data_IF_479070065879
#
_entry.id   IF_479070065879
#
_cell.length_a   1.000
_cell.length_b   1.000
_cell.length_c   1.000
_cell.angle_alpha   90.00
_cell.angle_beta   90.00
_cell.angle_gamma   90.00
#
_symmetry.space_group_name_H-M   'P 1'
#
loop_
_entity.id
_entity.type
_entity.pdbx_description
1 polymer ?
#
# COMPACT_ATOMS: atom_id res chain seq x y z
N UNK A 1 -11.21 17.85 -71.67
CA UNK A 1 -11.27 16.29 -72.37
C UNK A 1 -10.19 15.72 -71.71
N UNK A 2 -10.14 14.46 -71.02
CA UNK A 2 -9.43 13.41 -70.25
C UNK A 2 -8.24 13.23 -69.99
N UNK A 3 -7.96 13.45 -68.99
CA UNK A 3 -7.97 12.03 -67.93
C UNK A 3 -6.45 11.25 -68.30
N UNK A 4 -6.34 10.48 -67.59
CA UNK A 4 -5.83 10.59 -66.01
C UNK A 4 -4.33 9.64 -65.67
N UNK A 5 -3.93 10.20 -65.02
CA UNK A 5 -2.68 9.43 -64.62
C UNK A 5 -2.46 8.17 -63.64
N UNK A 6 -2.38 7.20 -64.03
CA UNK A 6 -2.38 6.11 -62.92
C UNK A 6 -1.24 6.17 -62.27
N UNK A 7 -0.51 6.41 -61.10
CA UNK A 7 0.08 5.85 -60.21
C UNK A 7 0.19 5.28 -58.78
N UNK A 8 0.18 4.42 -58.40
CA UNK A 8 -0.09 3.20 -57.59
C UNK A 8 -0.22 4.12 -55.78
N UNK A 9 -1.05 4.29 -55.40
CA UNK A 9 -0.81 4.91 -54.19
C UNK A 9 -1.74 3.98 -53.29
N UNK A 10 -1.19 2.72 -52.50
CA UNK A 10 -1.57 2.22 -51.87
C UNK A 10 -0.52 0.98 -51.80
N UNK A 11 0.27 1.47 -51.20
CA UNK A 11 1.81 0.48 -49.91
C UNK A 11 2.22 1.51 -48.86
N UNK A 12 1.38 2.65 -48.28
CA UNK A 12 1.70 3.41 -47.43
C UNK A 12 0.89 3.64 -46.14
N UNK A 13 -0.13 3.05 -46.70
CA UNK A 13 -1.51 3.06 -45.35
C UNK A 13 -1.28 2.18 -44.16
N UNK A 14 -0.33 1.10 -44.25
CA UNK A 14 -0.25 0.19 -42.89
C UNK A 14 0.98 0.16 -42.19
N UNK A 15 2.16 1.21 -42.77
CA UNK A 15 3.41 0.67 -41.91
C UNK A 15 3.40 1.98 -40.10
N UNK A 16 2.54 3.01 -39.93
CA UNK A 16 2.48 3.53 -39.39
C UNK A 16 1.70 3.27 -37.84
N UNK A 17 0.47 2.29 -37.95
CA UNK A 17 -0.44 1.74 -36.97
C UNK A 17 0.53 0.40 -36.10
N UNK A 18 1.38 -0.13 -36.46
CA UNK A 18 2.18 -1.09 -35.54
C UNK A 18 2.48 -1.53 -34.59
N UNK A 19 3.13 -0.08 -33.96
CA UNK A 19 4.05 -0.19 -32.76
C UNK A 19 4.55 1.82 -32.15
N UNK A 20 3.04 1.46 -31.82
CA UNK A 20 2.90 2.28 -30.62
C UNK A 20 3.28 2.02 -29.28
N UNK A 21 5.14 2.69 -28.99
CA UNK A 21 5.76 1.58 -28.07
C UNK A 21 4.80 1.33 -26.71
N UNK A 22 4.93 0.35 -26.15
CA UNK A 22 4.54 0.03 -25.00
C UNK A 22 5.21 0.55 -23.68
N UNK A 23 4.48 1.66 -23.25
CA UNK A 23 5.10 1.91 -21.85
C UNK A 23 4.88 0.90 -20.86
N UNK A 24 5.94 0.55 -20.30
CA UNK A 24 5.32 -0.06 -18.76
C UNK A 24 4.36 0.53 -18.40
N UNK A 25 3.37 -0.62 -17.67
CA UNK A 25 1.92 -0.17 -16.97
C UNK A 25 2.29 0.72 -15.89
N UNK A 26 3.93 0.34 -15.10
CA UNK A 26 4.58 1.08 -14.02
C UNK A 26 5.84 0.66 -13.64
N UNK A 27 6.59 1.48 -14.05
CA UNK A 27 8.56 1.29 -13.97
C UNK A 27 8.84 1.05 -12.25
N UNK A 28 7.88 1.21 -11.26
CA UNK A 28 8.50 1.69 -10.50
C UNK A 28 7.71 0.41 -8.79
N UNK A 29 7.30 -0.38 -9.49
CA UNK A 29 6.81 -1.25 -8.56
C UNK A 29 6.96 -2.40 -8.88
N UNK A 30 7.88 -2.88 -8.90
CA UNK A 30 9.02 -4.03 -9.26
C UNK A 30 9.58 -4.40 -7.79
N UNK A 31 9.89 -3.28 -7.04
CA UNK A 31 10.04 -3.50 -5.63
C UNK A 31 8.93 -2.43 -4.23
N UNK A 32 8.11 -2.73 -4.51
CA UNK A 32 7.27 -2.45 -3.09
C UNK A 32 7.42 -4.25 -2.42
N UNK A 33 8.40 -3.92 -1.62
CA UNK A 33 8.25 -5.01 -0.33
C UNK A 33 7.42 -4.75 0.51
N UNK A 34 6.63 -5.37 0.99
CA UNK A 34 6.12 -5.06 2.47
C UNK A 34 7.06 -3.87 3.18
N UNK A 35 6.76 -2.40 3.00
CA UNK A 35 7.55 -1.73 4.04
C UNK A 35 7.94 -3.13 5.16
N UNK A 36 8.77 -2.89 5.34
CA UNK A 36 9.75 -4.05 6.67
C UNK A 36 8.53 -4.32 7.94
N UNK A 37 8.17 -5.32 7.95
CA UNK A 37 7.38 -5.62 8.87
C UNK A 37 7.82 -4.85 10.22
N UNK A 38 7.34 -4.26 10.81
CA UNK A 38 7.45 -3.10 12.34
C UNK A 38 8.49 -3.09 13.06
N UNK A 39 9.61 -4.12 12.54
CA UNK A 39 10.40 -4.58 13.11
C UNK A 39 11.82 -4.06 13.36
N UNK A 40 12.14 -2.72 13.13
CA UNK A 40 13.04 -2.07 13.78
C UNK A 40 12.69 -1.13 14.92
N UNK A 41 11.97 -0.85 14.97
CA UNK A 41 11.29 0.45 16.68
C UNK A 41 10.31 -0.32 17.10
N UNK A 42 9.74 -1.23 17.19
CA UNK A 42 9.06 -2.03 17.73
C UNK A 42 10.00 -3.35 18.84
N UNK A 43 10.88 -3.02 18.91
CA UNK A 43 11.09 -3.53 19.95
C UNK A 43 9.99 -3.97 20.73
N UNK A 44 9.94 -5.13 21.26
CA UNK A 44 8.75 -5.42 22.16
C UNK A 44 9.06 -4.75 23.31
N UNK A 45 8.05 -3.17 23.57
CA UNK A 45 8.39 -2.41 24.60
C UNK A 45 7.40 -2.74 25.96
N UNK A 46 7.65 -3.84 26.43
CA UNK A 46 6.90 -4.65 27.79
C UNK A 46 6.86 -3.75 29.12
N UNK A 47 6.03 -2.67 28.96
CA UNK A 47 6.05 -2.47 30.18
C UNK A 47 5.77 -3.00 31.21
N UNK A 48 4.70 -4.05 31.67
CA UNK A 48 4.89 -5.47 32.68
C UNK A 48 5.87 -5.80 32.86
N UNK A 49 7.31 -5.59 32.32
CA UNK A 49 8.67 -6.14 32.70
C UNK A 49 9.50 -5.25 33.35
N UNK A 50 9.13 -3.57 33.69
CA UNK A 50 9.76 -2.71 34.14
C UNK A 50 9.97 -3.09 35.66
N UNK A 51 10.67 -2.77 36.14
CA UNK A 51 11.01 -3.14 37.60
C UNK A 51 11.69 -1.63 38.40
N UNK A 52 10.81 -1.70 39.45
CA UNK A 52 11.47 0.27 40.12
C UNK A 52 13.04 0.25 40.74
N UNK A 53 13.70 1.27 40.65
CA UNK A 53 15.33 1.36 40.90
C UNK A 53 15.08 1.24 42.65
N UNK A 54 15.76 0.29 43.38
CA UNK A 54 15.48 0.55 44.33
C UNK A 54 16.51 1.73 45.58
N UNK A 55 17.64 1.93 44.50
CA UNK A 55 18.31 2.76 45.19
C UNK A 55 17.91 4.82 44.84
N UNK A 56 16.60 4.67 44.13
CA UNK A 56 16.11 5.99 44.19
C UNK A 56 15.54 6.07 45.12
N UNK A 57 15.06 5.94 46.07
CA UNK A 57 14.11 5.83 47.23
C UNK A 57 14.12 7.00 47.84
N UNK A 58 15.14 8.09 47.86
CA UNK A 58 15.49 9.02 48.10
C UNK A 58 15.54 10.26 47.42
N UNK A 59 15.87 10.13 46.18
CA UNK A 59 16.15 11.27 45.02
C UNK A 59 15.16 11.44 44.30
N UNK A 60 14.80 13.01 44.59
CA UNK A 60 13.56 13.66 43.80
C UNK A 60 13.99 13.12 42.22
N UNK A 61 13.15 12.21 41.54
CA UNK A 61 13.22 12.45 40.12
C UNK A 61 12.25 13.25 39.83
N UNK A 62 12.85 13.66 38.29
CA UNK A 62 12.61 14.77 37.74
C UNK A 62 12.16 13.96 36.12
N UNK A 63 10.59 14.65 35.65
CA UNK A 63 10.07 14.61 34.63
C UNK A 63 11.30 14.86 33.55
N UNK A 64 12.03 13.72 32.85
CA UNK A 64 12.61 14.09 31.50
C UNK A 64 12.63 14.72 30.53
N UNK A 65 13.57 15.60 29.81
CA UNK A 65 13.34 16.03 28.96
C UNK A 65 13.81 15.87 27.61
N UNK A 66 12.58 15.72 26.95
CA UNK A 66 12.77 14.75 25.13
C UNK A 66 13.64 15.60 24.30
N UNK A 67 15.41 15.03 24.15
CA UNK A 67 16.21 15.45 23.32
C UNK A 67 16.14 15.57 22.22
N UNK A 68 15.48 13.94 21.52
CA UNK A 68 15.56 13.07 20.34
C UNK A 68 15.19 14.15 19.34
N UNK A 69 16.01 14.69 17.83
CA UNK A 69 15.08 15.46 17.29
C UNK A 69 14.20 15.34 16.60
N UNK A 70 13.87 13.76 15.99
CA UNK A 70 13.05 12.97 15.49
C UNK A 70 11.68 13.06 16.09
N UNK A 71 11.91 12.44 17.68
CA UNK A 71 10.89 12.29 18.62
C UNK A 71 10.08 13.84 18.61
N UNK A 72 11.30 15.02 18.94
CA UNK A 72 10.78 16.17 19.04
C UNK A 72 9.46 16.77 17.66
N UNK A 73 10.11 16.63 16.57
CA UNK A 73 9.65 16.55 15.12
C UNK A 73 8.32 15.86 15.27
N UNK A 74 8.30 14.78 15.68
CA UNK A 74 6.77 14.50 15.35
C UNK A 74 5.62 14.63 16.81
N UNK A 75 6.51 15.01 17.95
CA UNK A 75 5.79 15.45 18.97
C UNK A 75 4.98 17.24 18.38
N UNK A 76 6.28 17.85 17.56
CA UNK A 76 6.01 19.04 17.09
C UNK A 76 4.42 19.06 16.17
N UNK A 77 4.56 17.91 14.94
CA UNK A 77 3.84 17.95 14.20
C UNK A 77 2.31 17.18 14.72
N UNK A 78 2.17 16.46 15.92
CA UNK A 78 1.00 15.38 16.20
C UNK A 78 0.38 16.48 17.57
N UNK A 79 1.27 17.41 18.28
CA UNK A 79 0.61 18.59 19.12
C UNK A 79 0.40 17.37 20.42
N UNK A 80 0.08 17.66 21.65
CA UNK A 80 -0.28 17.40 22.55
C UNK A 80 -1.05 16.03 22.69
N UNK A 81 -1.24 15.32 23.38
CA UNK A 81 -1.66 14.30 23.41
C UNK A 81 -3.20 14.16 23.77
N UNK A 82 -4.52 14.23 23.31
CA UNK A 82 -5.69 14.89 23.86
C UNK A 82 -6.56 13.41 24.85
N UNK A 83 -6.33 13.68 26.07
CA UNK A 83 -6.73 12.96 26.75
C UNK A 83 -8.56 12.46 26.52
N UNK A 84 -9.31 11.16 26.53
CA UNK A 84 -10.62 11.66 26.79
C UNK A 84 -10.96 12.38 27.98
N UNK A 85 -11.75 13.14 28.28
CA UNK A 85 -12.50 13.76 29.42
C UNK A 85 -13.10 12.62 30.21
N UNK A 86 -13.58 11.18 29.66
CA UNK A 86 -13.86 9.87 30.61
C UNK A 86 -12.96 9.84 31.39
N UNK A 87 -11.97 9.46 31.35
CA UNK A 87 -10.53 8.73 31.73
C UNK A 87 -9.97 9.81 32.73
N UNK A 88 -10.04 9.35 34.41
CA UNK A 88 -9.77 9.61 35.16
C UNK A 88 -8.50 8.95 36.20
N UNK A 89 -7.58 8.97 36.85
CA UNK A 89 -7.01 8.35 38.00
C UNK A 89 -7.60 8.45 39.34
N UNK A 90 -9.21 9.02 39.67
CA UNK A 90 -9.24 8.97 40.83
C UNK A 90 -9.37 7.93 41.17
N UNK A 91 -9.24 7.75 42.38
CA UNK A 91 -8.91 6.56 43.26
C UNK A 91 -7.66 5.90 43.26
N UNK A 92 -6.56 6.19 42.42
CA UNK A 92 -5.48 5.33 42.12
C UNK A 92 -4.82 6.33 42.88
N UNK A 93 -3.46 5.26 43.04
CA UNK A 93 -2.32 6.14 43.75
C UNK A 93 -1.41 7.01 42.83
N UNK A 94 -1.11 8.06 43.12
CA UNK A 94 -0.34 8.92 42.36
C UNK A 94 0.97 9.28 42.84
N UNK A 95 1.84 8.92 42.09
CA UNK A 95 3.18 9.05 42.98
C UNK A 95 4.53 9.75 42.29
N UNK A 96 5.11 10.64 42.73
CA UNK A 96 6.35 11.13 42.13
C UNK A 96 6.98 10.38 40.83
N UNK A 97 7.26 10.80 40.09
CA UNK A 97 7.91 10.10 39.05
C UNK A 97 8.78 9.15 39.51
N UNK A 98 8.73 7.82 38.87
CA UNK A 98 9.25 6.68 39.18
C UNK A 98 10.55 6.28 37.89
N UNK A 99 11.71 6.12 38.50
CA UNK A 99 12.70 5.95 37.58
C UNK A 99 13.32 3.97 38.10
N UNK A 100 12.86 3.73 36.41
CA UNK A 100 12.90 2.02 36.43
C UNK A 100 14.58 1.36 35.93
N UNK A 101 15.16 0.43 36.05
CA UNK A 101 16.18 -0.16 36.05
C UNK A 101 16.69 0.19 34.62
N UNK A 102 15.97 0.21 33.97
CA UNK A 102 16.53 0.25 32.39
C UNK A 102 16.37 2.11 32.19
N UNK A 103 16.44 2.69 33.25
CA UNK A 103 16.81 4.28 33.50
C UNK A 103 15.42 4.79 33.04
N UNK A 104 14.34 4.51 32.23
CA UNK A 104 13.19 4.80 32.48
C UNK A 104 12.42 5.44 33.01
N UNK A 105 11.47 6.49 33.13
CA UNK A 105 10.47 7.11 33.52
C UNK A 105 9.14 7.08 33.59
N UNK A 106 8.44 6.42 34.53
CA UNK A 106 7.10 6.54 34.68
C UNK A 106 6.50 7.42 35.57
N UNK A 107 5.43 8.01 35.00
CA UNK A 107 4.41 9.40 35.50
C UNK A 107 3.17 8.56 35.61
N UNK A 108 2.36 8.21 36.75
CA UNK A 108 1.05 8.58 36.42
C UNK A 108 0.83 7.49 37.58
N UNK A 109 -0.59 6.92 37.16
CA UNK A 109 -1.69 5.95 38.18
C UNK A 109 -1.09 4.96 38.67
N UNK A 110 -1.12 4.26 39.89
CA UNK A 110 -0.97 2.91 40.48
C UNK A 110 -1.85 2.05 41.11
N UNK A 111 -2.05 1.43 41.00
CA UNK A 111 -3.11 0.66 41.45
C UNK A 111 -2.06 -1.11 42.05
N UNK A 112 -2.10 -1.60 43.30
CA UNK A 112 -1.88 -2.61 43.68
C UNK A 112 -0.67 -2.95 42.93
N UNK A 113 0.93 -2.02 42.58
CA UNK A 113 2.24 -1.80 42.60
C UNK A 113 1.88 -1.93 41.01
N UNK A 114 0.83 -2.23 40.29
CA UNK A 114 0.98 -1.71 38.50
C UNK A 114 0.34 -0.60 38.28
N UNK A 115 1.41 -0.35 36.92
CA UNK A 115 0.27 0.93 36.26
C UNK A 115 -0.68 0.74 35.85
N UNK A 116 -2.00 1.82 36.31
CA UNK A 116 -3.12 1.68 36.06
C UNK A 116 -3.69 2.95 35.85
N UNK A 117 -4.73 3.03 34.88
CA UNK A 117 -5.32 4.19 34.30
C UNK A 117 -4.35 5.26 33.58
N UNK A 118 -4.28 6.45 33.40
CA UNK A 118 -3.50 6.83 32.60
C UNK A 118 -2.24 7.30 33.13
N UNK A 119 -1.08 7.22 32.22
CA UNK A 119 0.58 7.23 32.59
C UNK A 119 0.80 7.95 31.45
N UNK A 120 2.37 8.07 31.90
CA UNK A 120 3.23 8.58 30.74
C UNK A 120 5.03 7.29 31.04
N UNK A 121 5.72 7.15 30.05
CA UNK A 121 6.82 7.16 30.30
C UNK A 121 7.44 7.42 28.96
N UNK A 122 8.88 7.65 29.65
CA UNK A 122 9.69 8.65 29.10
C UNK A 122 10.77 7.70 28.92
N UNK A 123 11.82 6.97 28.12
CA UNK A 123 12.63 6.09 27.83
C UNK A 123 14.10 6.84 27.35
N UNK A 124 15.22 6.60 27.74
CA UNK A 124 16.32 7.82 27.34
C UNK A 124 16.95 7.55 26.18
N UNK A 125 16.29 6.75 25.15
CA UNK A 125 16.04 7.44 23.71
C UNK A 125 15.59 8.20 23.32
N UNK A 126 14.83 8.75 23.80
CA UNK A 126 13.31 9.49 23.54
C UNK A 126 12.30 8.87 23.31
N UNK A 127 12.09 8.03 23.33
CA UNK A 127 10.68 6.86 22.85
C UNK A 127 9.75 7.68 24.16
N UNK A 128 8.94 7.65 23.91
CA UNK A 128 7.60 8.31 24.90
C UNK A 128 6.26 8.15 24.91
N UNK A 129 5.58 7.16 25.81
CA UNK A 129 4.53 6.61 25.25
C UNK A 129 3.36 7.71 26.60
N UNK A 130 2.25 8.01 25.90
CA UNK A 130 1.20 8.50 26.80
C UNK A 130 0.00 7.54 26.79
N UNK A 131 -0.37 7.53 27.56
CA UNK A 131 -2.37 6.39 27.28
C UNK A 131 -2.20 5.75 28.93
N UNK A 132 -3.44 5.34 28.30
CA UNK A 132 -3.75 4.04 29.83
C UNK A 132 -3.49 2.34 29.65
N UNK A 133 -3.22 2.39 31.23
CA UNK A 133 -2.67 1.13 31.46
C UNK A 133 -3.77 0.42 32.12
N UNK A 134 -3.66 -1.08 32.04
CA UNK A 134 -4.33 -1.90 32.39
C UNK A 134 -3.12 -2.88 33.11
N UNK A 135 -3.09 -3.01 34.20
CA UNK A 135 -2.23 -4.50 35.48
C UNK A 135 -0.77 -4.07 34.48
N UNK A 136 -0.43 -2.60 34.77
CA UNK A 136 1.25 -2.86 33.94
C UNK A 136 1.35 -2.79 32.39
N UNK A 137 0.62 -2.83 31.63
CA UNK A 137 0.30 -2.84 30.58
C UNK A 137 -0.48 -1.83 29.33
N UNK A 138 0.22 -1.19 28.70
CA UNK A 138 -0.38 -0.67 27.65
C UNK A 138 -1.12 -1.11 27.06
N UNK A 139 -2.74 -0.27 27.79
CA UNK A 139 -4.29 -1.27 27.65
C UNK A 139 -5.24 -0.03 27.64
N UNK A 140 -6.42 0.00 26.05
CA UNK A 140 -6.84 1.45 25.61
C UNK A 140 -6.75 2.61 25.17
N UNK A 141 -6.76 3.57 24.82
CA UNK A 141 -6.15 4.33 24.28
C UNK A 141 -4.46 4.84 24.32
N UNK A 142 -3.95 5.33 23.99
CA UNK A 142 -2.60 5.99 23.92
C UNK A 142 -1.79 6.33 22.75
N UNK A 143 -0.76 6.93 22.91
CA UNK A 143 0.06 7.48 21.84
C UNK A 143 1.69 7.18 22.13
N UNK A 144 2.28 6.30 21.49
CA UNK A 144 3.37 6.07 21.29
C UNK A 144 4.36 6.66 20.56
N UNK A 145 5.60 7.66 20.63
CA UNK A 145 6.29 8.04 19.50
C UNK A 145 7.98 7.08 19.98
N UNK A 146 8.24 6.67 18.68
CA UNK A 146 9.16 5.76 18.98
C UNK A 146 10.61 6.73 18.54
N UNK A 147 11.81 6.05 18.98
CA UNK A 147 13.22 7.00 19.02
C UNK A 147 13.68 7.17 17.43
N UNK A 148 13.07 6.42 16.18
CA UNK A 148 13.20 7.11 15.19
C UNK A 148 12.20 7.67 14.64
N UNK A 149 11.56 8.41 14.97
CA UNK A 149 10.42 8.92 14.48
C UNK A 149 9.23 8.44 13.95
N UNK A 150 9.46 6.94 14.04
CA UNK A 150 7.96 6.74 13.98
C UNK A 150 6.16 7.22 15.07
N UNK A 151 5.48 6.98 14.78
CA UNK A 151 4.34 6.87 16.28
C UNK A 151 3.09 6.24 15.39
N UNK A 152 2.68 6.03 16.69
CA UNK A 152 1.04 5.06 16.70
C UNK A 152 0.48 5.85 17.82
N UNK A 153 -0.70 6.15 17.44
CA UNK A 153 -2.09 6.69 18.33
C UNK A 153 -3.02 5.44 17.71
N UNK A 154 -3.87 5.07 19.25
CA UNK A 154 -4.67 4.25 19.02
C UNK A 154 -5.02 3.29 20.39
N UNK A 155 -5.57 2.15 19.76
CA UNK A 155 -5.80 1.27 20.69
C UNK A 155 -4.85 0.68 21.18
N UNK A 156 -4.65 0.06 22.37
CA UNK A 156 -3.26 -0.88 22.88
C UNK A 156 -4.62 -2.02 23.30
N UNK A 157 -3.96 -3.12 23.55
CA UNK A 157 -4.08 -4.46 24.21
C UNK A 157 -2.83 -5.01 24.57
N UNK A 158 -2.61 -4.99 26.14
CA UNK A 158 -1.36 -5.91 26.40
C UNK A 158 -0.09 -5.60 25.93
N UNK A 159 0.17 -4.36 25.87
CA UNK A 159 1.59 -3.74 25.04
C UNK A 159 1.50 -3.66 23.60
N UNK A 160 0.25 -4.44 22.63
CA UNK A 160 0.62 -4.65 21.22
C UNK A 160 -0.74 -3.21 21.11
N UNK A 161 -0.19 -3.07 19.65
CA UNK A 161 -1.17 -2.27 19.13
C UNK A 161 -2.27 -2.99 18.25
N UNK A 162 -3.34 -2.31 18.59
CA UNK A 162 -4.64 -2.86 18.24
C UNK A 162 -5.89 -2.28 18.00
N UNK A 163 -7.00 -2.96 17.45
CA UNK A 163 -8.31 -2.09 17.41
C UNK A 163 -8.05 -1.05 16.22
N UNK A 164 -8.92 0.02 16.36
CA UNK A 164 -8.35 1.44 15.29
C UNK A 164 -7.27 1.78 15.85
N UNK A 165 -6.43 2.38 14.90
CA UNK A 165 -5.30 3.34 15.26
C UNK A 165 -4.41 4.09 14.02
N UNK A 166 -4.18 4.97 14.34
CA UNK A 166 -3.33 5.97 13.01
C UNK A 166 -1.75 5.78 13.23
N UNK A 167 -0.99 5.25 11.80
CA UNK A 167 0.37 5.19 12.54
C UNK A 167 1.13 6.05 11.27
N UNK A 168 2.10 6.75 11.90
CA UNK A 168 2.90 7.96 10.96
C UNK A 168 4.48 7.27 10.70
N UNK A 169 4.52 7.16 10.17
CA UNK A 169 6.04 7.12 9.45
C UNK A 169 7.10 8.04 9.34
N UNK A 170 8.61 7.71 10.02
CA UNK A 170 8.93 9.31 10.36
C UNK A 170 9.68 9.75 8.57
N UNK A 171 9.43 8.54 7.50
CA UNK A 171 9.78 9.43 6.00
C UNK A 171 8.05 9.65 5.53
N UNK A 172 7.40 10.40 6.18
CA UNK A 172 6.36 10.96 6.05
C UNK A 172 4.96 10.42 6.06
N UNK A 173 4.74 8.79 5.68
CA UNK A 173 3.87 7.84 5.22
C UNK A 173 2.87 8.01 6.41
N UNK A 174 1.48 7.49 6.03
CA UNK A 174 0.82 7.46 7.23
C UNK A 174 -0.23 5.92 6.90
N UNK A 175 -0.73 5.02 7.77
CA UNK A 175 -1.86 4.36 8.04
C UNK A 175 -2.84 5.12 8.40
N UNK A 176 -3.97 4.52 8.48
CA UNK A 176 -5.32 4.82 9.24
C UNK A 176 -6.47 3.54 9.29
N UNK A 177 -6.00 2.80 10.07
CA UNK A 177 -6.97 1.36 10.25
C UNK A 177 -6.94 0.63 11.08
N UNK A 178 -7.42 -0.74 11.01
CA UNK A 178 -7.59 -1.33 12.47
C UNK A 178 -5.67 -2.14 11.91
N UNK A 179 -5.63 -2.38 13.18
CA UNK A 179 -4.55 -3.28 14.20
C UNK A 179 -4.90 -4.44 14.94
N UNK A 180 -4.30 -5.78 14.97
CA UNK A 180 -4.40 -6.88 15.56
C UNK A 180 -2.68 -6.93 15.86
N UNK A 181 -2.48 -7.59 17.27
CA UNK A 181 -0.85 -7.64 17.72
C UNK A 181 0.10 -7.42 16.95
N UNK A 182 -0.04 -5.39 17.04
CA UNK A 182 0.78 -4.98 16.03
C UNK A 182 1.19 -4.72 14.48
N UNK A 183 0.06 -5.70 14.41
CA UNK A 183 -0.35 -5.80 12.46
C UNK A 183 -1.04 -5.17 12.25
N UNK A 184 -1.04 -4.52 11.28
CA UNK A 184 -1.82 -3.90 10.27
C UNK A 184 -2.77 -5.19 9.78
N UNK A 185 -4.13 -5.00 10.13
CA UNK A 185 -5.32 -6.14 9.72
C UNK A 185 -6.91 -5.64 9.55
N UNK A 186 -7.32 -6.02 8.79
CA UNK A 186 -9.14 -5.78 8.59
C UNK A 186 -8.80 -4.47 7.15
N UNK A 187 -9.65 -3.38 7.44
CA UNK A 187 -9.57 -2.36 6.73
C UNK A 187 -8.96 -0.61 6.91
N UNK A 188 -8.05 -0.76 6.22
CA UNK A 188 -7.50 0.13 6.10
C UNK A 188 -7.09 1.26 5.07
N UNK A 189 -6.31 2.68 5.24
CA UNK A 189 -5.74 3.69 4.53
C UNK A 189 -4.25 3.62 4.57
N UNK A 190 -3.67 3.48 3.99
CA UNK A 190 -2.18 3.77 3.76
C UNK A 190 -1.83 4.55 2.50
N UNK A 191 -1.14 5.44 2.94
CA UNK A 191 -0.26 6.88 2.20
C UNK A 191 1.20 6.78 2.26
N UNK A 192 1.89 6.13 1.30
CA UNK A 192 3.30 5.86 0.81
C UNK A 192 3.94 7.95 1.20
N UNK A 193 5.69 7.78 1.36
CA UNK A 193 5.43 8.77 1.29
C UNK A 193 6.03 9.56 -0.27
N UNK A 194 6.15 8.62 -1.02
CA UNK A 194 5.84 9.08 -2.73
C UNK A 194 4.46 9.61 -2.94
N UNK A 195 3.43 9.63 -1.86
CA UNK A 195 2.20 9.98 -2.59
C UNK A 195 1.10 8.91 -3.13
N UNK A 196 2.05 7.77 -3.26
CA UNK A 196 0.87 6.78 -3.62
C UNK A 196 -0.18 6.32 -2.33
N UNK A 197 -1.18 5.27 -2.72
CA UNK A 197 -2.60 5.64 -1.88
C UNK A 197 -2.80 4.26 -2.05
N UNK A 198 -3.70 3.43 -1.19
CA UNK A 198 -3.98 2.15 -0.81
C UNK A 198 -4.78 2.80 -0.02
N UNK A 199 -6.62 1.69 0.01
CA UNK A 199 -7.34 1.53 0.48
C UNK A 199 -8.22 0.33 0.45
N UNK A 200 -8.22 -0.10 1.07
CA UNK A 200 -8.85 -1.80 1.20
C UNK A 200 -8.65 -2.53 2.61
N UNK A 201 -8.64 -3.80 2.22
CA UNK A 201 -8.24 -4.72 3.56
C UNK A 201 -6.73 -4.95 3.56
N UNK A 202 -6.48 -5.67 5.01
CA UNK A 202 -5.24 -6.32 5.42
C UNK A 202 -4.98 -7.23 5.92
N UNK A 203 -4.41 -8.07 5.81
CA UNK A 203 -3.99 -9.41 6.64
C UNK A 203 -3.04 -9.72 7.19
N UNK A 204 -2.12 -9.83 8.08
CA UNK A 204 -1.06 -9.89 9.39
C UNK A 204 -0.16 -8.54 8.46
N UNK A 205 -0.23 -7.67 8.20
CA UNK A 205 0.78 -6.71 8.41
C UNK A 205 0.67 -5.87 6.25
N UNK A 206 0.45 -7.55 5.60
CA UNK A 206 0.07 -7.41 4.15
C UNK A 206 -1.28 -6.56 3.52
N UNK A 207 -1.50 -5.88 2.31
CA UNK A 207 -2.61 -5.40 1.69
C UNK A 207 -2.83 -6.98 0.90
N UNK A 208 -4.43 -7.16 1.47
CA UNK A 208 -5.05 -8.84 1.00
C UNK A 208 -6.61 -7.98 0.64
N UNK A 209 -6.96 -9.01 0.14
CA UNK A 209 -8.90 -9.01 -0.17
C UNK A 209 -8.71 -8.07 -1.02
N UNK A 210 -9.83 -7.05 -1.07
CA UNK A 210 -10.42 -6.15 -1.79
C UNK A 210 -9.46 -5.00 -1.67
N UNK A 211 -9.19 -4.33 -2.70
CA UNK A 211 -8.54 -2.86 -1.90
C UNK A 211 -8.56 -1.89 -3.51
N UNK A 212 -8.21 -0.43 -3.53
CA UNK A 212 -7.83 0.34 -4.16
C UNK A 212 -6.81 1.22 -4.46
N UNK A 213 -6.13 1.27 -5.08
CA UNK A 213 -4.48 1.36 -5.33
C UNK A 213 -4.10 2.81 -6.08
N UNK A 214 -3.67 3.47 -5.98
CA UNK A 214 -3.44 5.06 -6.84
C UNK A 214 -1.90 5.17 -6.80
N UNK A 215 -1.60 5.03 -8.15
CA UNK A 215 -0.35 5.09 -8.28
C UNK A 215 -0.19 6.25 -9.40
N UNK A 216 0.39 7.44 -8.90
CA UNK A 216 0.74 8.68 -10.10
C UNK A 216 -0.52 8.75 -11.55
N UNK A 217 -0.53 7.86 -12.09
CA UNK A 217 -1.21 8.34 -13.63
C UNK A 217 -2.56 6.87 -13.81
N UNK A 218 -2.11 6.57 -12.45
CA UNK A 218 -3.04 4.75 -12.52
C UNK A 218 -4.00 4.57 -11.17
N UNK A 219 -5.27 4.14 -11.70
CA UNK A 219 -5.72 3.54 -10.42
C UNK A 219 -5.95 2.24 -10.47
N UNK A 220 -5.90 1.15 -9.67
CA UNK A 220 -6.02 -0.16 -9.80
C UNK A 220 -7.23 -0.10 -8.68
N UNK A 221 -8.10 -1.18 -9.16
CA UNK A 221 -9.12 -1.52 -8.30
C UNK A 221 -9.39 -3.59 -8.21
N UNK A 222 -9.47 -3.71 -7.60
CA UNK A 222 -9.08 -5.45 -7.33
C UNK A 222 -8.73 -6.41 -6.62
N UNK A 223 -8.49 -7.34 -6.37
CA UNK A 223 -8.24 -8.59 -5.74
C UNK A 223 -6.64 -8.02 -5.43
N UNK A 224 -6.00 -8.38 -3.25
CA UNK A 224 -4.74 -8.58 -3.27
C UNK A 224 -4.20 -9.77 -2.86
N UNK A 225 -2.94 -10.47 -2.85
CA UNK A 225 -2.74 -11.24 -2.27
C UNK A 225 -1.34 -11.22 -1.82
N UNK A 226 -0.69 -11.73 0.05
CA UNK A 226 0.12 -11.09 0.03
C UNK A 226 0.47 -10.18 -0.46
N UNK A 227 -0.04 -9.06 -0.58
CA UNK A 227 0.21 -7.77 -1.35
C UNK A 227 0.39 -7.56 -2.15
N UNK A 228 0.48 -8.73 -3.39
CA UNK A 228 0.36 -9.04 -4.99
C UNK A 228 -1.52 -8.26 -5.65
N UNK A 229 -0.73 -7.70 -6.70
CA UNK A 229 -2.44 -8.12 -7.22
C UNK A 229 -2.57 -8.79 -8.19
N UNK A 230 -3.84 -9.39 -8.18
CA UNK A 230 -3.88 -11.29 -8.81
C UNK A 230 -5.10 -10.69 -9.49
N UNK A 231 -6.00 -9.78 -9.37
CA UNK A 231 -7.10 -9.67 -10.67
C UNK A 231 -7.57 -8.38 -10.16
N UNK A 232 -7.78 -7.23 -11.29
CA UNK A 232 -8.61 -6.58 -11.02
C UNK A 232 -8.87 -5.41 -12.44
N UNK A 233 -9.15 -4.37 -12.11
CA UNK A 233 -8.86 -3.26 -12.93
C UNK A 233 -7.72 -1.90 -12.98
N UNK A 234 -7.28 -1.58 -14.29
CA UNK A 234 -6.95 -0.72 -14.20
C UNK A 234 -7.46 0.53 -14.99
N UNK A 235 -7.17 1.80 -14.66
CA UNK A 235 -7.54 2.85 -15.29
C UNK A 235 -6.69 3.92 -15.16
N UNK A 236 -6.32 4.62 -16.44
CA UNK A 236 -4.89 5.08 -16.69
C UNK A 236 -5.63 6.28 -17.03
N UNK A 237 -5.00 7.62 -16.86
CA UNK A 237 -5.90 9.24 -17.51
C UNK A 237 -5.77 9.28 -18.43
N UNK A 238 -4.98 8.52 -19.36
CA UNK A 238 -5.15 8.70 -20.58
C UNK A 238 -6.08 8.24 -21.45
N UNK A 239 -7.27 7.26 -20.37
CA UNK A 239 -8.36 6.55 -21.47
C UNK A 239 -8.03 5.04 -21.24
N UNK A 240 -6.91 4.39 -21.26
CA UNK A 240 -6.68 3.37 -21.63
C UNK A 240 -7.41 3.18 -20.19
N UNK A 241 -7.55 1.31 -20.36
CA UNK A 241 -8.34 0.64 -19.55
C UNK A 241 -7.90 -0.90 -19.54
N UNK A 242 -7.84 -1.91 -18.37
CA UNK A 242 -7.66 -2.94 -18.58
C UNK A 242 -8.27 -3.64 -17.41
N UNK A 243 -8.71 -4.98 -17.99
CA UNK A 243 -9.90 -6.26 -16.74
C UNK A 243 -9.34 -7.53 -17.07
N UNK A 244 -8.96 -7.75 -15.89
CA UNK A 244 -8.44 -9.27 -15.78
C UNK A 244 -7.20 -9.48 -14.80
N UNK A 245 -7.02 -10.85 -15.09
CA UNK A 245 -5.78 -11.34 -14.18
C UNK A 245 -4.47 -10.40 -14.43
N UNK A 246 -4.00 -10.97 -13.00
CA UNK A 246 -2.53 -10.17 -12.83
C UNK A 246 -1.51 -10.64 -11.96
N UNK A 247 -0.15 -10.42 -12.11
CA UNK A 247 0.71 -10.81 -11.55
C UNK A 247 1.56 -9.90 -11.13
N UNK A 248 1.45 -9.35 -9.74
CA UNK A 248 1.94 -8.31 -9.03
C UNK A 248 1.63 -6.91 -9.62
N UNK A 249 2.51 -6.58 -10.69
CA UNK A 249 1.76 -5.23 -11.25
C UNK A 249 1.58 -5.42 -12.39
N UNK A 250 1.88 -6.84 -13.10
CA UNK A 250 2.40 -7.03 -14.61
C UNK A 250 0.83 -7.54 -15.17
N UNK A 251 0.35 -6.75 -16.05
CA UNK A 251 -0.99 -7.82 -16.72
C UNK A 251 -0.92 -9.52 -17.07
N UNK A 252 -1.35 -10.25 -16.67
CA UNK A 252 -0.88 -11.91 -16.38
C UNK A 252 -2.19 -12.84 -17.17
N UNK A 253 -2.06 -13.84 -17.86
CA UNK A 253 -3.28 -14.72 -17.30
C UNK A 253 -4.31 -14.22 -18.71
N UNK A 254 -5.88 -14.10 -18.82
CA UNK A 254 -6.55 -13.76 -19.17
C UNK A 254 -7.35 -12.42 -18.86
N UNK A 255 -7.36 -11.52 -20.13
CA UNK A 255 -8.30 -10.08 -19.79
C UNK A 255 -8.38 -9.51 -20.84
N UNK A 256 -9.40 -7.77 -20.76
CA UNK A 256 -9.62 -7.04 -21.96
C UNK A 256 -9.12 -6.25 -21.43
N UNK A 257 -8.39 -5.37 -22.64
CA UNK A 257 -7.73 -4.03 -22.61
C UNK A 257 -8.31 -2.76 -23.65
N UNK A 258 -8.59 -1.89 -23.35
CA UNK A 258 -9.30 -0.55 -24.20
C UNK A 258 -8.17 0.36 -24.52
N UNK A 259 -8.13 0.59 -25.30
CA UNK A 259 -7.30 1.42 -25.97
C UNK A 259 -8.37 2.52 -25.75
N UNK A 260 -7.51 4.64 -25.89
CA UNK A 260 -8.60 5.28 -25.62
C UNK A 260 -9.03 6.04 -27.40
N UNK A 261 -8.82 5.05 -28.29
CA UNK A 261 -9.15 5.40 -29.56
C UNK A 261 -10.39 4.48 -29.57
N UNK A 262 -11.02 3.60 -28.96
CA UNK A 262 -12.09 2.53 -29.11
C UNK A 262 -11.21 1.35 -29.67
N UNK A 263 -10.32 0.82 -29.58
CA UNK A 263 -9.60 -0.32 -29.88
C UNK A 263 -9.84 -1.30 -28.66
N UNK A 264 -9.70 -2.51 -28.90
CA UNK A 264 -9.64 -3.06 -27.79
C UNK A 264 -9.20 -4.57 -27.85
N UNK A 265 -8.89 -5.36 -27.13
CA UNK A 265 -8.38 -7.01 -26.97
C UNK A 265 -8.28 -7.59 -26.13
N UNK A 266 -8.87 -8.64 -26.43
CA UNK A 266 -9.42 -9.89 -25.80
C UNK A 266 -8.98 -10.96 -25.45
N UNK A 267 -8.02 -11.29 -24.62
CA UNK A 267 -7.03 -12.48 -24.48
C UNK A 267 -5.66 -13.00 -23.70
N UNK A 268 -5.18 -13.72 -24.20
CA UNK A 268 -3.68 -14.47 -23.35
C UNK A 268 -3.00 -13.02 -23.16
N UNK A 269 -2.66 -13.00 -21.81
CA UNK A 269 -1.37 -11.63 -21.61
C UNK A 269 0.10 -13.14 -21.02
N UNK A 270 0.93 -12.55 -20.88
CA UNK A 270 2.26 -13.19 -20.16
C UNK A 270 3.32 -11.88 -20.03
N UNK A 271 2.94 -11.18 -18.67
CA UNK A 271 3.50 -9.97 -18.48
C UNK A 271 3.71 -8.68 -19.20
N UNK A 272 2.50 -8.37 -19.28
CA UNK A 272 2.18 -7.18 -20.32
C UNK A 272 2.23 -7.11 -21.95
N UNK A 273 2.51 -8.79 -22.42
CA UNK A 273 2.84 -8.90 -23.73
C UNK A 273 0.77 -10.16 -24.03
N UNK A 274 0.29 -9.10 -24.90
CA UNK A 274 -0.42 -10.15 -26.16
C UNK A 274 0.13 -11.48 -26.32
N UNK A 275 -0.13 -12.87 -25.97
CA UNK A 275 0.54 -14.03 -26.44
C UNK A 275 -0.77 -15.19 -26.14
N UNK A 276 -0.30 -16.30 -26.98
CA UNK A 276 -1.49 -16.98 -27.19
C UNK A 276 -2.76 -16.36 -27.60
N UNK A 277 -3.70 -17.04 -27.60
CA UNK A 277 -5.19 -16.99 -28.11
C UNK A 277 -5.99 -15.85 -28.16
N UNK A 278 -6.54 -14.78 -28.74
CA UNK A 278 -6.58 -13.61 -28.36
C UNK A 278 -7.48 -12.90 -29.78
N UNK A 279 -8.53 -11.92 -29.62
CA UNK A 279 -9.36 -11.02 -30.26
C UNK A 279 -8.69 -9.53 -29.97
N UNK A 280 -8.50 -9.15 -31.74
CA UNK A 280 -8.31 -7.41 -31.68
C UNK A 280 -9.67 -7.62 -32.70
N UNK A 281 -10.00 -5.88 -31.83
CA UNK A 281 -10.97 -4.93 -32.40
C UNK A 281 -10.50 -3.46 -32.96
N UNK A 282 -10.37 -3.34 -33.83
CA UNK A 282 -10.16 -2.12 -34.70
C UNK A 282 -11.11 -0.70 -34.86
N UNK A 283 -10.67 0.28 -34.66
CA UNK A 283 -11.55 1.56 -34.61
C UNK A 283 -12.36 1.35 -35.35
N UNK A 284 -11.75 0.95 -37.20
CA UNK A 284 -12.63 0.39 -38.13
C UNK A 284 -13.79 -0.36 -38.14
N UNK A 285 -13.78 -0.81 -37.31
CA UNK A 285 -14.71 -1.99 -36.86
C UNK A 285 -13.95 -3.76 -37.25
N UNK A 286 -12.90 -3.24 -38.29
CA UNK A 286 -12.32 -4.90 -38.29
C UNK A 286 -11.59 -5.67 -36.99
N UNK A 287 -11.69 -6.84 -37.56
CA UNK A 287 -11.24 -7.90 -36.43
C UNK A 287 -10.53 -8.64 -36.56
N UNK A 288 -9.47 -9.14 -35.75
CA UNK A 288 -8.72 -10.43 -36.16
C UNK A 288 -9.30 -11.12 -34.43
N UNK A 289 -8.95 -12.33 -35.32
CA UNK A 289 -8.81 -13.65 -34.13
C UNK A 289 -8.03 -14.82 -34.26
N UNK A 290 -7.18 -14.50 -33.43
CA UNK A 290 -5.95 -15.86 -33.39
C UNK A 290 -5.23 -16.08 -32.41
N UNK A 291 -4.20 -16.07 -32.82
CA UNK A 291 -2.98 -16.51 -31.81
C UNK A 291 -1.88 -15.26 -32.45
N UNK A 292 -1.33 -15.29 -30.93
CA UNK A 292 -0.23 -13.73 -30.89
C UNK A 292 0.74 -14.27 -30.23
N UNK A 293 2.19 -13.68 -29.92
CA UNK A 293 3.42 -13.67 -29.80
C UNK A 293 4.14 -11.85 -29.54
N UNK A 294 4.81 -12.15 -28.43
CA UNK A 294 5.41 -10.49 -28.12
C UNK A 294 4.45 -9.85 -28.51
N UNK A 295 3.18 -9.60 -28.35
CA UNK A 295 2.41 -8.35 -29.02
C UNK A 295 1.73 -8.43 -30.64
N UNK A 296 2.35 -9.54 -31.36
CA UNK A 296 2.21 -9.95 -32.96
C UNK A 296 1.14 -10.35 -33.29
N UNK A 297 0.31 -10.49 -34.52
CA UNK A 297 -0.55 -11.71 -34.89
C UNK A 297 0.73 -12.37 -35.13
N UNK A 298 0.97 -13.96 -34.42
CA UNK A 298 1.79 -15.27 -34.79
C UNK A 298 0.66 -16.52 -34.77
N UNK A 299 0.94 -16.86 -36.00
CA UNK A 299 -0.27 -18.78 -35.97
C UNK A 299 -0.90 -18.33 -36.50
N UNK A 300 -2.14 -19.29 -36.60
CA UNK A 300 -3.11 -19.47 -37.42
C UNK A 300 -3.99 -17.98 -36.54
N UNK A 301 -4.95 -17.64 -37.66
CA UNK A 301 -5.59 -16.25 -37.20
C UNK A 301 -6.77 -16.00 -38.31
N UNK A 302 -7.73 -15.38 -38.19
CA UNK A 302 -8.93 -15.13 -39.45
C UNK A 302 -8.88 -13.53 -39.13
N UNK A 303 -8.61 -12.81 -39.87
CA UNK A 303 -8.83 -11.28 -40.03
C UNK A 303 -10.12 -11.41 -40.62
N UNK A 304 -10.98 -9.96 -40.13
CA UNK A 304 -12.83 -10.08 -41.01
C UNK A 304 -12.17 -8.18 -41.01
N UNK A 305 -12.65 -7.79 -42.10
CA UNK A 305 -12.28 -6.47 -42.91
C UNK A 305 -13.11 -5.68 -41.99
N UNK A 306 -13.50 -4.18 -42.10
CA UNK A 306 -14.68 -3.53 -41.78
C UNK A 306 -16.11 -4.00 -42.92
N UNK A 307 -16.05 -4.36 -44.45
CA UNK A 307 -16.45 -4.64 -44.77
C UNK A 307 -17.25 -6.48 -44.61
N UNK A 308 -16.27 -6.90 -43.81
CA UNK A 308 -17.16 -8.55 -43.45
C UNK A 308 -16.30 -9.09 -44.74
N UNK A 309 -15.13 -9.18 -45.19
CA UNK A 309 -14.34 -9.95 -46.18
C UNK A 309 -13.32 -10.70 -45.05
N UNK A 310 -13.70 -11.78 -45.10
CA UNK A 310 -12.71 -12.85 -44.25
C UNK A 310 -11.93 -13.24 -45.11
N UNK A 311 -10.30 -13.10 -44.27
CA UNK A 311 -8.88 -12.99 -44.97
C UNK A 311 -8.60 -14.45 -43.15
N UNK A 312 -8.40 -15.97 -43.63
CA UNK A 312 -8.01 -17.08 -42.79
C UNK A 312 -5.98 -17.38 -43.53
N UNK A 313 -5.17 -17.39 -42.30
CA UNK A 313 -3.69 -18.18 -42.67
C UNK A 313 -2.98 -18.02 -41.85
N UNK A 314 -1.89 -18.54 -41.95
CA UNK A 314 -0.68 -18.44 -40.83
C UNK A 314 0.04 -16.92 -40.81
N UNK A 315 -0.11 -16.14 -39.55
CA UNK A 315 0.61 -15.01 -39.59
C UNK A 315 1.96 -15.52 -39.13
N UNK A 316 2.59 -14.33 -39.14
CA UNK A 316 4.01 -14.31 -38.94
C UNK A 316 4.36 -12.70 -38.74
N UNK A 317 4.90 -12.45 -37.15
CA UNK A 317 5.26 -11.02 -37.24
C UNK A 317 4.23 -10.01 -37.53
N UNK A 318 2.83 -9.89 -37.38
CA UNK A 318 1.89 -9.08 -37.65
C UNK A 318 1.37 -9.10 -39.15
N UNK A 319 2.03 -9.79 -40.27
CA UNK A 319 1.65 -10.15 -41.80
C UNK A 319 1.11 -11.73 -42.23
N UNK A 320 0.35 -11.64 -42.64
CA UNK A 320 -0.67 -12.93 -43.23
C UNK A 320 0.75 -13.94 -44.09
N UNK A 321 1.49 -14.97 -44.12
CA UNK A 321 2.16 -15.59 -44.93
C UNK A 321 1.65 -16.33 -46.00
N UNK A 322 2.54 -15.95 -47.04
CA UNK A 322 1.78 -16.17 -49.04
C UNK A 322 1.99 -17.69 -49.01
#
# INVERSE_FOLDING_TARGET
MGGSCCKDENQETNKEIRNAPYKPIYSHAENMPPRSPQTKSNQEIRTHLLQPTMSIQNQQVQIPVIHNGLVKEMLGKLGEYQIPQSITNEGLEVTPPIQFDDGSVYVGGLKNDFFQGYGEIYWDDGTHYCGLFNKGSKSGHGRLIYTDGDAYEGEWLDDRQHGRGKYWYSDGGIYDGRFLNDLKHGFGKEILANGETYEGDFYNGTRHGKGKLIMADVVFEGQFENGLMVDGEYRWNDGRRYKGQIKGTKIHGHGEFWFPDGRYYIGNWVEDQKEGQGEFHYSDGSIYVGTWKENKQNGYGKFTNKNGDVINGIWVDGTIAK
#
